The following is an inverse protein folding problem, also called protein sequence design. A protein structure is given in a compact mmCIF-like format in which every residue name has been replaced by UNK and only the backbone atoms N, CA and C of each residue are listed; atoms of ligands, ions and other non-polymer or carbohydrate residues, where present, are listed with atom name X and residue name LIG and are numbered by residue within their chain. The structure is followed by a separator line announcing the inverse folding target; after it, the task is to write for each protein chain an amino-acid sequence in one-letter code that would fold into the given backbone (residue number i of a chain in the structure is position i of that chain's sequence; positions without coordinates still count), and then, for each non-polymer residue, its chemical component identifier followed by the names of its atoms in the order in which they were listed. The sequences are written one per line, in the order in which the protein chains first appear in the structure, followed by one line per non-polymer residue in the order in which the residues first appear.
data_IF_033160915078
#
_entry.id   IF_033160915078
#
_cell.length_a   1.000
_cell.length_b   1.000
_cell.length_c   1.000
_cell.angle_alpha   90.00
_cell.angle_beta   90.00
_cell.angle_gamma   90.00
#
_symmetry.space_group_name_H-M   'P 1'
#
loop_
_entity.id
_entity.type
_entity.pdbx_description
1 polymer ?
#
# COMPACT_ATOMS: atom_id res chain seq x y z
N UNK A 1 -13.57 -10.63 12.97
CA UNK A 1 -14.82 -9.67 13.33
C UNK A 1 -14.16 -8.56 13.06
N UNK A 2 -14.72 -7.23 12.53
CA UNK A 2 -14.59 -6.27 12.69
C UNK A 2 -14.74 -5.49 14.28
N UNK A 3 -13.67 -4.98 14.59
CA UNK A 3 -13.89 -4.11 15.73
C UNK A 3 -14.97 -3.81 15.86
N UNK A 4 -16.37 -3.33 16.81
CA UNK A 4 -17.17 -2.51 16.80
C UNK A 4 -17.70 -1.43 17.90
N UNK A 5 -17.83 -0.23 17.71
CA UNK A 5 -18.03 0.70 18.76
C UNK A 5 -19.33 0.59 18.98
N UNK A 6 -19.70 0.84 19.94
CA UNK A 6 -21.43 1.07 20.55
C UNK A 6 -21.15 2.35 21.23
N UNK A 7 -22.11 2.91 20.60
CA UNK A 7 -22.52 4.56 21.24
C UNK A 7 -23.56 4.62 22.04
N UNK A 8 -24.06 4.89 23.23
CA UNK A 8 -24.85 4.87 23.76
C UNK A 8 -25.58 5.93 24.34
N UNK A 9 -26.43 7.06 23.82
CA UNK A 9 -27.01 8.11 24.56
C UNK A 9 -28.50 7.73 24.69
N UNK A 10 -28.61 7.80 26.26
CA UNK A 10 -29.87 7.10 26.57
C UNK A 10 -30.67 6.34 26.50
N UNK A 11 -31.78 5.77 25.76
CA UNK A 11 -32.35 4.33 25.20
C UNK A 11 -31.66 4.39 23.74
N UNK A 12 -31.15 5.02 23.19
CA UNK A 12 -30.54 5.16 22.08
C UNK A 12 -29.06 4.30 21.53
N UNK A 13 -28.87 3.31 20.72
CA UNK A 13 -27.83 2.75 20.92
C UNK A 13 -27.67 2.88 19.36
N UNK A 14 -26.01 3.31 18.95
CA UNK A 14 -25.67 2.45 17.44
C UNK A 14 -24.31 2.14 17.38
N UNK A 15 -24.04 0.99 16.77
CA UNK A 15 -22.75 0.20 16.84
C UNK A 15 -22.31 0.56 15.89
N UNK A 16 -20.98 1.27 15.46
CA UNK A 16 -20.17 1.36 13.98
C UNK A 16 -19.12 0.72 13.96
N UNK A 17 -18.69 -0.04 12.66
CA UNK A 17 -17.63 -1.03 12.57
C UNK A 17 -17.09 -0.35 12.40
N UNK A 18 -15.76 -0.91 12.71
CA UNK A 18 -14.10 0.13 12.24
C UNK A 18 -13.34 -0.96 11.01
N UNK A 19 -13.80 -0.47 9.86
CA UNK A 19 -13.93 -1.13 8.55
C UNK A 19 -12.42 -0.96 8.00
N UNK A 20 -11.24 -0.11 8.54
CA UNK A 20 -9.80 0.07 8.20
C UNK A 20 -8.95 -0.33 9.50
N UNK A 21 -7.83 -0.70 8.85
CA UNK A 21 -6.99 -1.66 10.63
C UNK A 21 -6.31 -0.14 10.64
N UNK A 22 -5.40 -0.34 11.95
CA UNK A 22 -4.98 0.76 13.16
C UNK A 22 -3.61 1.27 11.82
N UNK A 23 -3.63 2.86 12.27
CA UNK A 23 -2.57 2.90 11.15
C UNK A 23 -0.87 2.74 11.90
N UNK A 24 -0.78 2.38 13.87
CA UNK A 24 0.07 2.24 14.27
C UNK A 24 0.39 0.70 13.94
N UNK A 25 -0.38 -0.35 13.97
CA UNK A 25 -0.09 -1.98 13.74
C UNK A 25 0.26 -2.14 11.85
N UNK A 26 -0.17 -1.20 11.17
CA UNK A 26 0.32 -0.92 9.78
C UNK A 26 1.41 -0.60 9.76
N UNK A 27 1.72 0.30 10.82
CA UNK A 27 3.48 1.10 10.47
C UNK A 27 4.32 0.51 10.92
N UNK A 28 4.39 -0.34 12.24
CA UNK A 28 4.70 -1.38 12.92
C UNK A 28 5.22 -2.66 12.41
N UNK A 29 4.12 -3.36 11.19
CA UNK A 29 4.21 -4.06 10.51
C UNK A 29 5.30 -4.15 9.32
N UNK A 30 4.98 -2.55 8.86
CA UNK A 30 5.91 -1.93 7.35
C UNK A 30 7.30 -1.78 7.82
N UNK A 31 7.67 -1.76 9.26
CA UNK A 31 9.05 -1.52 9.54
C UNK A 31 10.02 -2.71 9.56
N UNK A 32 9.31 -3.67 9.44
CA UNK A 32 9.76 -5.13 9.32
C UNK A 32 9.95 -4.97 7.66
N UNK A 33 9.50 -4.83 7.08
CA UNK A 33 9.92 -5.26 5.10
C UNK A 33 10.30 -3.33 5.19
N UNK A 34 10.55 -2.51 5.84
CA UNK A 34 11.50 -1.29 5.24
C UNK A 34 13.09 -1.29 4.50
N UNK A 35 13.06 -2.92 4.13
CA UNK A 35 14.00 -3.28 3.67
C UNK A 35 14.40 -2.52 2.17
N UNK A 36 15.64 -3.29 1.49
CA UNK A 36 15.59 -2.98 0.00
C UNK A 36 14.73 -3.98 -0.64
N UNK A 37 14.61 -3.67 -2.10
CA UNK A 37 13.71 -4.65 -2.44
C UNK A 37 13.90 -6.25 -2.85
N UNK A 38 14.79 -6.66 -3.08
CA UNK A 38 15.63 -8.11 -3.23
C UNK A 38 15.16 -8.79 -1.21
N UNK A 39 15.71 -7.97 -0.63
CA UNK A 39 15.49 -8.51 1.07
C UNK A 39 14.28 -8.91 1.13
N UNK A 40 13.14 -7.51 0.29
CA UNK A 40 11.57 -8.04 0.75
C UNK A 40 11.42 -9.37 0.23
N UNK A 41 11.54 -9.71 -1.02
CA UNK A 41 11.32 -10.57 -1.83
C UNK A 41 12.10 -11.94 -1.02
N UNK A 42 13.22 -11.51 -0.65
CA UNK A 42 13.38 -13.37 -0.02
C UNK A 42 13.16 -12.84 1.71
N UNK A 43 12.47 -12.36 1.96
CA UNK A 43 12.09 -12.41 3.57
C UNK A 43 10.59 -13.07 3.33
N UNK A 44 9.62 -12.53 2.56
CA UNK A 44 8.26 -12.76 1.91
C UNK A 44 8.28 -14.49 1.81
N UNK A 45 9.65 -14.61 0.95
CA UNK A 45 9.80 -16.29 0.39
C UNK A 45 8.84 -16.58 -0.59
N UNK A 46 8.33 -17.57 -0.67
CA UNK A 46 7.28 -18.93 -1.51
C UNK A 46 7.54 -18.40 -2.97
N UNK A 47 6.31 -18.55 -3.57
CA UNK A 47 6.11 -18.09 -4.91
C UNK A 47 6.71 -16.71 -5.46
N UNK A 48 6.58 -15.88 -4.41
CA UNK A 48 7.09 -14.25 -4.82
C UNK A 48 8.17 -14.22 -5.16
N UNK A 49 9.27 -14.61 -4.07
CA UNK A 49 10.85 -14.83 -4.42
C UNK A 49 11.32 -16.22 -5.11
N UNK A 50 10.41 -16.82 -5.81
CA UNK A 50 10.92 -17.80 -6.87
C UNK A 50 10.39 -17.04 -7.94
N UNK A 51 9.18 -16.39 -8.40
CA UNK A 51 9.09 -15.14 -9.14
C UNK A 51 10.52 -14.17 -9.77
N UNK A 52 10.43 -13.47 -8.57
CA UNK A 52 11.68 -12.81 -8.26
C UNK A 52 13.21 -13.18 -8.92
N UNK A 53 13.71 -14.23 -8.69
CA UNK A 53 14.25 -15.75 -9.08
C UNK A 53 14.45 -15.29 -10.57
N UNK A 54 13.25 -16.09 -11.00
CA UNK A 54 13.13 -16.26 -12.35
C UNK A 54 13.17 -15.32 -13.52
N UNK A 55 12.73 -14.10 -12.61
CA UNK A 55 12.89 -12.75 -13.83
C UNK A 55 14.27 -12.01 -13.37
N UNK A 56 14.98 -12.34 -12.30
CA UNK A 56 16.43 -11.69 -12.52
C UNK A 56 17.07 -12.69 -13.43
N UNK A 57 17.05 -14.17 -13.41
CA UNK A 57 17.83 -14.77 -14.58
C UNK A 57 17.65 -14.89 -15.85
N UNK A 58 15.90 -14.06 -16.20
CA UNK A 58 15.74 -13.99 -17.54
C UNK A 58 15.97 -12.63 -17.93
N UNK A 59 16.72 -11.60 -17.44
CA UNK A 59 17.26 -10.17 -17.47
C UNK A 59 18.66 -9.93 -17.54
N UNK A 60 19.74 -10.93 -16.93
CA UNK A 60 20.44 -11.18 -16.67
C UNK A 60 21.02 -9.58 -15.13
N UNK A 61 20.28 -9.53 -15.03
CA UNK A 61 20.29 -8.24 -13.78
C UNK A 61 19.50 -8.56 -12.25
N UNK A 62 20.61 -8.65 -11.85
CA UNK A 62 19.59 -8.51 -10.20
C UNK A 62 18.62 -7.49 -9.82
N UNK A 63 18.91 -6.15 -10.80
CA UNK A 63 18.62 -4.88 -10.17
C UNK A 63 17.50 -4.22 -10.47
N UNK A 64 16.36 -5.43 -11.59
CA UNK A 64 15.21 -4.54 -12.41
C UNK A 64 13.88 -4.85 -11.34
N UNK A 65 13.80 -5.57 -10.38
CA UNK A 65 12.92 -5.58 -9.03
C UNK A 65 12.75 -4.73 -8.57
N UNK A 66 12.32 -3.39 -8.41
CA UNK A 66 12.84 -2.22 -8.12
C UNK A 66 11.50 -2.03 -7.03
N UNK A 67 10.11 -2.58 -7.86
CA UNK A 67 9.03 -2.09 -7.18
C UNK A 67 8.36 -3.71 -5.78
N UNK A 68 9.24 -3.62 -4.90
CA UNK A 68 8.78 -4.16 -4.24
C UNK A 68 7.33 -3.17 -3.09
N UNK A 69 6.90 -1.51 -3.28
CA UNK A 69 5.98 -1.57 -2.82
C UNK A 69 4.51 -1.84 -2.20
N UNK A 70 4.09 -2.62 -3.16
CA UNK A 70 2.91 -3.27 -3.10
C UNK A 70 3.02 -4.50 -2.48
N UNK A 71 4.04 -5.34 -2.27
CA UNK A 71 4.49 -6.40 -1.31
C UNK A 71 5.01 -6.35 -0.25
N UNK A 72 5.72 -4.57 -0.16
CA UNK A 72 5.69 -3.83 1.78
C UNK A 72 4.42 -3.64 2.51
N UNK A 73 3.55 -3.28 1.44
CA UNK A 73 1.80 -2.94 1.65
C UNK A 73 1.30 -4.11 2.31
N UNK A 74 1.42 -5.19 1.38
CA UNK A 74 0.87 -6.41 1.32
C UNK A 74 1.26 -7.08 2.70
N UNK A 75 2.29 -7.13 2.92
CA UNK A 75 2.76 -7.76 4.73
C UNK A 75 2.49 -6.81 5.57
N UNK A 76 2.33 -5.35 5.39
CA UNK A 76 2.03 -4.39 6.37
C UNK A 76 0.45 -4.73 6.40
N UNK A 77 -0.56 -4.81 5.40
CA UNK A 77 -1.67 -5.27 5.68
C UNK A 77 -1.88 -6.68 6.96
N UNK A 78 -1.27 -7.91 6.03
CA UNK A 78 -1.52 -9.25 6.42
C UNK A 78 -1.02 -9.15 7.76
N UNK A 79 -0.28 -8.28 8.67
CA UNK A 79 0.60 -8.25 9.96
C UNK A 79 0.13 -7.72 10.79
N UNK A 80 -0.75 -6.13 10.18
CA UNK A 80 -0.81 -5.15 10.86
C UNK A 80 -2.62 -4.64 10.80
N UNK A 81 -3.30 -5.88 10.60
CA UNK A 81 -4.19 -5.90 11.56
C UNK A 81 -5.49 -6.56 9.87
N UNK A 82 -5.36 -6.10 8.35
CA UNK A 82 -6.08 -6.73 7.68
C UNK A 82 -5.86 -7.78 7.10
N UNK A 83 -5.92 -8.61 6.99
CA UNK A 83 -5.56 -10.06 6.54
C UNK A 83 -6.19 -10.23 5.09
N UNK A 84 -5.37 -9.97 3.92
CA UNK A 84 -6.00 -9.74 2.24
C UNK A 84 -6.40 -11.34 2.09
N UNK A 85 -7.31 -11.31 1.12
CA UNK A 85 -8.69 -12.86 1.31
C UNK A 85 -7.58 -13.74 0.45
N UNK A 86 -7.37 -14.94 0.87
CA UNK A 86 -6.77 -16.08 -0.40
C UNK A 86 -7.96 -15.95 -1.62
N UNK A 87 -9.22 -16.15 -1.73
CA UNK A 87 -10.54 -16.10 -2.60
C UNK A 87 -10.82 -14.63 -3.19
N UNK A 88 -11.53 -14.87 -3.48
CA UNK A 88 -12.17 -13.50 -4.42
C UNK A 88 -12.39 -12.69 -3.60
N UNK A 89 -11.39 -11.08 -3.99
CA UNK A 89 -11.83 -9.99 -3.18
C UNK A 89 -12.82 -9.09 -3.71
N UNK A 90 -12.38 -8.97 -5.46
CA UNK A 90 -13.55 -8.33 -6.40
C UNK A 90 -14.82 -9.00 -7.28
N UNK A 91 -15.54 -9.15 -6.94
CA UNK A 91 -16.40 -9.92 -7.97
C UNK A 91 -16.05 -9.59 -9.33
N UNK A 92 -16.24 -10.45 -10.31
CA UNK A 92 -16.00 -10.02 -11.43
C UNK A 92 -14.19 -9.21 -12.10
N UNK A 93 -13.49 -9.38 -11.05
CA UNK A 93 -12.03 -8.63 -11.53
C UNK A 93 -10.97 -9.39 -10.50
N UNK A 94 -10.09 -9.71 -11.18
CA UNK A 94 -8.79 -10.63 -10.97
C UNK A 94 -7.82 -9.29 -10.20
N UNK A 95 -7.40 -9.76 -9.47
CA UNK A 95 -6.72 -9.07 -8.24
C UNK A 95 -5.22 -9.93 -8.33
N UNK A 96 -4.33 -9.85 -9.12
CA UNK A 96 -2.73 -11.04 -9.26
C UNK A 96 -2.37 -10.57 -8.08
N UNK A 97 -2.07 -11.89 -7.60
CA UNK A 97 -1.03 -11.60 -6.33
C UNK A 97 -0.69 -13.09 -6.17
N UNK A 98 0.25 -13.08 -5.42
CA UNK A 98 1.55 -14.73 -5.11
C UNK A 98 0.78 -14.70 -3.60
N UNK A 99 1.47 -15.87 -3.31
CA UNK A 99 1.64 -16.76 -1.72
C UNK A 99 3.51 -16.68 -1.51
N UNK A 100 2.81 -15.79 -0.37
CA UNK A 100 4.77 -15.56 0.48
C UNK A 100 4.90 -17.41 0.70
N UNK A 101 6.24 -17.59 1.44
CA UNK A 101 6.21 -18.68 2.25
C UNK A 101 5.79 -19.08 3.49
N UNK A 102 4.95 -17.77 3.83
CA UNK A 102 3.87 -18.03 5.14
C UNK A 102 2.56 -18.45 4.57
N UNK A 103 2.30 -18.89 3.39
CA UNK A 103 1.01 -18.94 2.86
C UNK A 103 0.18 -18.16 2.77
N UNK A 104 0.24 -16.53 2.89
CA UNK A 104 -0.44 -15.36 2.89
C UNK A 104 -0.28 -15.12 1.65
N UNK A 105 -1.22 -14.40 0.46
CA UNK A 105 -1.59 -13.76 -0.04
C UNK A 105 -0.54 -12.37 -0.16
N UNK A 106 -0.28 -11.87 -1.45
CA UNK A 106 0.27 -10.50 -1.66
C UNK A 106 0.06 -9.80 -3.00
N UNK A 107 -0.52 -8.66 -2.83
CA UNK A 107 -0.62 -8.08 -4.28
C UNK A 107 0.43 -7.43 -4.36
N UNK A 108 0.67 -7.81 -5.88
CA UNK A 108 2.44 -7.23 -6.32
C UNK A 108 2.15 -6.27 -7.12
N UNK A 109 1.05 -5.27 -7.61
CA UNK A 109 0.87 -4.25 -8.36
C UNK A 109 -0.09 -2.84 -7.34
N UNK A 110 0.49 -2.17 -7.95
CA UNK A 110 0.05 -0.64 -7.22
C UNK A 110 -1.46 -0.28 -7.28
N UNK A 111 -1.69 -0.40 -8.85
CA UNK A 111 -3.25 -0.42 -9.21
C UNK A 111 -4.12 -1.60 -8.67
N UNK A 112 -4.15 -2.79 -8.57
CA UNK A 112 -4.71 -3.59 -7.94
C UNK A 112 -4.52 -3.41 -6.13
N UNK A 113 -3.99 -2.61 -5.92
CA UNK A 113 -3.69 -1.85 -4.74
C UNK A 113 -4.92 -1.30 -4.64
N UNK A 114 -4.89 -0.24 -5.69
CA UNK A 114 -5.95 0.93 -5.18
C UNK A 114 -6.95 0.38 -5.41
N UNK A 115 -7.58 -0.49 -6.48
CA UNK A 115 -8.78 -1.31 -6.43
C UNK A 115 -8.99 -2.10 -4.76
N UNK A 116 -8.32 -2.83 -4.21
CA UNK A 116 -8.34 -3.41 -3.08
C UNK A 116 -8.55 -2.34 -1.86
N UNK A 117 -7.99 -1.51 -1.91
CA UNK A 117 -8.46 0.34 -1.27
C UNK A 117 -9.35 0.61 -1.19
N UNK A 118 -10.20 1.21 -2.69
CA UNK A 118 -11.20 1.86 -2.90
C UNK A 118 -12.35 0.48 -2.77
N UNK A 119 -12.41 -0.72 -3.20
CA UNK A 119 -13.57 -1.75 -2.80
C UNK A 119 -13.41 -1.74 -1.68
N UNK A 120 -12.69 -2.01 -0.90
CA UNK A 120 -13.21 -1.87 0.64
C UNK A 120 -13.02 -0.72 1.94
N UNK A 121 -12.56 0.20 1.85
CA UNK A 121 -12.25 1.40 2.31
C UNK A 121 -13.23 2.47 1.51
N UNK A 122 -13.69 2.07 0.90
CA UNK A 122 -14.61 3.59 0.08
C UNK A 122 -13.73 4.29 -0.73
N UNK A 123 -13.67 5.35 -1.33
CA UNK A 123 -13.61 6.45 -1.95
C UNK A 123 -11.87 7.02 -0.96
N UNK A 124 -11.02 7.56 -1.47
CA UNK A 124 -9.98 8.18 -0.09
C UNK A 124 -10.53 9.47 0.26
N UNK A 125 -10.50 9.92 1.34
CA UNK A 125 -10.88 11.18 1.81
C UNK A 125 -9.84 12.20 0.98
N UNK A 126 -8.58 11.93 0.23
CA UNK A 126 -8.28 12.86 -0.17
C UNK A 126 -7.59 12.24 -1.58
N UNK A 127 -7.95 13.10 -2.82
CA UNK A 127 -7.58 12.70 -3.91
C UNK A 127 -7.06 14.03 -4.59
N UNK A 128 -6.10 14.70 -4.37
CA UNK A 128 -5.70 16.18 -5.08
C UNK A 128 -4.31 15.72 -6.22
N UNK A 129 -5.14 16.39 -7.86
CA UNK A 129 -3.91 16.53 -8.45
C UNK A 129 -3.04 17.47 -7.87
N UNK A 130 -1.93 16.84 -8.49
CA UNK A 130 -0.54 17.83 -8.17
C UNK A 130 -0.17 19.01 -9.01
N UNK A 131 -0.11 18.62 -10.24
CA UNK A 131 -0.06 19.72 -11.49
C UNK A 131 1.23 19.36 -11.15
N UNK A 132 2.58 18.10 -11.13
CA UNK A 132 4.17 18.67 -10.52
C UNK A 132 4.56 19.58 -9.46
N UNK A 133 3.67 19.72 -8.58
CA UNK A 133 3.83 20.66 -7.42
C UNK A 133 3.87 19.49 -5.80
N UNK A 134 4.62 20.29 -5.41
CA UNK A 134 4.25 19.81 -3.76
C UNK A 134 3.72 20.27 -3.23
N UNK A 135 2.46 19.56 -2.86
CA UNK A 135 1.22 19.41 -1.97
C UNK A 135 1.02 18.58 -0.88
N UNK A 136 2.62 18.55 0.09
CA UNK A 136 3.05 17.79 0.97
C UNK A 136 1.93 18.75 2.11
N UNK A 137 2.01 19.75 2.42
CA UNK A 137 1.47 20.45 3.11
C UNK A 137 -0.10 20.81 3.63
N UNK A 138 -0.70 19.87 2.60
CA UNK A 138 -2.01 19.53 2.35
C UNK A 138 -2.37 17.99 3.14
N UNK A 139 -1.19 17.38 3.32
CA UNK A 139 -1.55 16.08 4.36
C UNK A 139 -0.74 16.42 5.65
N UNK A 140 -0.04 17.15 6.11
CA UNK A 140 0.20 17.33 7.50
C UNK A 140 -0.80 17.07 8.40
N UNK A 141 -0.56 16.62 9.55
CA UNK A 141 -1.24 15.88 10.68
C UNK A 141 -2.38 15.29 10.16
N UNK A 142 -2.23 14.71 8.73
CA UNK A 142 -2.65 13.38 8.07
C UNK A 142 -2.06 12.38 8.50
N UNK A 143 -2.58 11.12 8.54
CA UNK A 143 -1.71 9.47 8.69
C UNK A 143 -2.76 8.80 8.20
N UNK A 144 -1.80 7.62 7.00
CA UNK A 144 -3.07 6.30 6.68
C UNK A 144 -2.27 6.19 5.66
N UNK A 145 -3.01 5.27 4.54
CA UNK A 145 -2.39 4.87 3.03
C UNK A 145 -1.84 5.90 2.07
N UNK A 146 -1.21 6.19 1.89
CA UNK A 146 -0.90 7.20 0.66
C UNK A 146 -0.45 6.22 -0.66
N UNK A 147 -1.28 7.07 -1.53
CA UNK A 147 -0.80 6.52 -3.25
C UNK A 147 -0.19 7.73 -3.65
N UNK A 148 0.90 7.30 -4.39
CA UNK A 148 1.29 8.52 -4.92
C UNK A 148 0.91 8.29 -6.88
N UNK A 149 0.01 8.83 -7.72
CA UNK A 149 -0.07 8.46 -9.23
C UNK A 149 1.64 9.41 -9.65
N UNK A 150 2.34 8.31 -10.27
CA UNK A 150 3.16 9.42 -11.27
C UNK A 150 3.67 8.72 -12.69
N UNK A 151 3.43 9.40 -13.17
CA UNK A 151 3.87 9.59 -14.72
C UNK A 151 5.45 9.79 -15.08
N UNK A 152 5.45 8.96 -16.13
CA UNK A 152 7.39 8.72 -16.38
C UNK A 152 8.47 7.89 -16.08
N UNK A 153 7.40 6.88 -15.07
CA UNK A 153 7.87 6.06 -14.46
C UNK A 153 8.38 4.71 -15.92
N UNK A 154 8.72 3.80 -15.96
CA UNK A 154 8.99 2.87 -17.10
C UNK A 154 8.67 1.73 -16.36
N UNK A 155 8.04 1.32 -15.19
CA UNK A 155 8.05 -0.25 -14.64
C UNK A 155 7.00 0.35 -13.52
N UNK A 156 6.34 1.31 -13.67
CA UNK A 156 5.28 1.15 -12.21
C UNK A 156 4.23 2.54 -12.61
N UNK A 157 2.88 2.80 -12.22
CA UNK A 157 2.25 4.05 -12.39
C UNK A 157 1.95 4.24 -10.98
N UNK A 158 2.95 4.07 -10.19
CA UNK A 158 2.93 4.91 -8.73
C UNK A 158 3.43 3.81 -7.59
N UNK A 159 3.54 4.20 -6.63
CA UNK A 159 3.90 3.89 -5.31
C UNK A 159 2.59 4.37 -4.11
N UNK A 160 2.92 2.85 -3.96
CA UNK A 160 1.95 2.80 -2.16
C UNK A 160 2.68 2.81 -0.84
N UNK A 161 2.19 3.22 0.31
CA UNK A 161 2.99 4.11 0.96
C UNK A 161 2.07 3.83 2.39
N UNK A 162 2.62 4.08 4.09
CA UNK A 162 2.22 4.93 5.04
C UNK A 162 2.68 6.45 5.19
N UNK A 163 2.28 6.98 5.37
CA UNK A 163 1.93 8.40 5.47
C UNK A 163 1.69 8.97 7.05
N UNK A 164 2.70 9.16 7.55
CA UNK A 164 2.74 9.52 9.39
C UNK A 164 1.95 11.15 9.69
N UNK A 165 1.68 11.77 8.25
CA UNK A 165 1.38 13.27 8.93
C UNK A 165 2.96 14.17 8.88
N UNK A 166 4.16 13.41 7.97
CA UNK A 166 5.42 14.37 8.52
C UNK A 166 6.46 13.45 6.99
N UNK A 167 6.40 12.15 7.56
CA UNK A 167 6.84 11.18 6.24
C UNK A 167 6.53 9.98 6.03
N UNK A 168 7.02 9.61 4.48
CA UNK A 168 6.59 8.13 4.31
C UNK A 168 7.03 7.44 5.17
N UNK A 169 6.47 6.06 5.49
CA UNK A 169 7.17 4.86 6.19
C UNK A 169 8.64 4.21 5.74
N UNK A 170 8.90 4.61 3.86
CA UNK A 170 9.80 4.23 3.75
C UNK A 170 11.13 5.25 3.61
N UNK A 171 10.63 6.24 3.98
CA UNK A 171 11.28 7.57 4.43
C UNK A 171 12.14 8.27 2.95
N UNK A 172 11.18 7.95 2.04
CA UNK A 172 11.65 8.68 0.57
C UNK A 172 10.54 9.10 0.36
N UNK A 173 10.77 10.75 -0.32
CA UNK A 173 9.80 12.13 -0.86
C UNK A 173 9.31 11.62 -2.19
N UNK A 174 7.81 11.76 -2.40
CA UNK A 174 7.24 11.45 -3.67
C UNK A 174 6.09 12.47 -4.08
N UNK A 175 6.31 13.52 -3.23
CA UNK A 175 5.33 14.74 -3.70
C UNK A 175 6.04 15.10 -4.60
N UNK A 176 7.51 15.68 -4.97
CA UNK A 176 8.14 15.89 -6.58
C UNK A 176 9.34 15.03 -6.35
N UNK A 177 9.41 14.53 -7.86
CA UNK A 177 10.26 13.78 -8.61
C UNK A 177 11.67 14.34 -8.84
N UNK A 178 12.60 13.71 -8.92
CA UNK A 178 14.12 14.24 -8.89
C UNK A 178 14.37 14.25 -10.50
N UNK A 179 13.70 13.23 -11.47
CA UNK A 179 13.94 13.61 -13.10
C UNK A 179 13.00 14.52 -13.29
N UNK A 180 13.31 15.06 -13.97
CA UNK A 180 12.18 16.24 -14.75
C UNK A 180 11.09 15.84 -16.03
N UNK A 181 11.75 14.73 -16.39
CA UNK A 181 10.53 13.78 -17.02
C UNK A 181 9.31 13.04 -16.34
N UNK A 182 10.04 12.60 -15.24
CA UNK A 182 8.92 12.23 -14.05
C UNK A 182 8.28 12.90 -13.15
N UNK A 183 6.49 12.94 -13.41
CA UNK A 183 5.71 13.89 -12.30
C UNK A 183 4.95 12.99 -11.40
N UNK A 184 5.19 13.09 -10.14
CA UNK A 184 3.88 12.91 -9.44
C UNK A 184 2.14 13.64 -10.00
N UNK A 185 1.46 13.02 -10.57
CA UNK A 185 0.19 13.90 -11.14
C UNK A 185 -0.80 13.73 -10.19
N UNK A 186 -1.12 12.46 -9.20
CA UNK A 186 -1.93 13.02 -8.32
C UNK A 186 -1.41 12.07 -6.77
N UNK A 187 -2.01 12.82 -5.69
CA UNK A 187 -1.83 12.16 -4.29
C UNK A 187 -3.15 11.51 -3.96
N UNK A 188 -3.25 10.08 -3.58
CA UNK A 188 -4.04 9.82 -2.72
C UNK A 188 -3.94 9.37 -1.30
N UNK A 189 -5.00 9.87 -0.32
CA UNK A 189 -4.90 9.69 0.84
C UNK A 189 -6.27 8.50 1.52
N UNK A 190 -6.07 7.13 1.69
CA UNK A 190 -7.05 6.45 3.01
C UNK A 190 -6.55 7.17 4.79
N UNK A 191 -7.58 7.92 4.84
CA UNK A 191 -6.70 8.24 7.02
C UNK A 191 -7.29 7.23 7.55
N UNK A 192 -6.51 6.44 8.06
CA UNK A 192 -6.13 5.24 9.50
C UNK A 192 -6.17 6.15 11.06
N UNK A 193 -6.51 5.79 11.45
CA UNK A 193 -6.64 5.95 13.33
C UNK A 193 -5.58 5.23 13.88
#
# INVERSE_FOLDING_TARGET
MAPQIRARAGSRNRSISVNRPSFSRLWKAYEKVNLKAPDVYKLVGGNIYELYLEDCKKLQQYQVFQNACAIRMSYAFNYGGYKIPTGTIIKGKEIKRFKGADNLPYIVSVDAMIDVLTHKFGNPEYGIATNGKDISSQFSGKKGIMVFVVEGWGDATGHVVLWSGSRCSDGHWYFIQDRPTVKTIKVLLWELK
#
